data_IF_959379880830
#
_entry.id   IF_959379880830
#
_cell.length_a   1.000
_cell.length_b   1.000
_cell.length_c   1.000
_cell.angle_alpha   90.00
_cell.angle_beta   90.00
_cell.angle_gamma   90.00
#
_symmetry.space_group_name_H-M   'P 1'
#
loop_
_entity.id
_entity.type
_entity.pdbx_description
1 polymer ?
#
# COMPACT_ATOMS: atom_id res chain seq x y z
N UNK A 1 15.95 8.50 23.80
CA UNK A 1 14.86 9.47 23.60
C UNK A 1 14.49 9.58 21.85
N UNK A 2 15.39 9.42 21.74
CA UNK A 2 15.27 9.61 19.89
C UNK A 2 14.47 8.43 19.25
N UNK A 3 14.63 7.64 20.16
CA UNK A 3 14.20 6.00 19.60
C UNK A 3 12.82 6.17 19.72
N UNK A 4 12.12 6.73 21.05
CA UNK A 4 10.47 6.96 21.38
C UNK A 4 9.79 7.51 20.34
N UNK A 5 10.40 8.97 19.84
CA UNK A 5 10.00 9.57 18.75
C UNK A 5 9.69 8.88 17.18
N UNK A 6 10.61 8.27 17.38
CA UNK A 6 10.82 7.22 15.80
C UNK A 6 10.06 6.33 16.04
N UNK A 7 9.32 6.04 16.95
CA UNK A 7 8.64 4.56 17.37
C UNK A 7 7.17 5.18 17.40
N UNK A 8 7.45 6.26 17.44
CA UNK A 8 5.84 7.19 17.54
C UNK A 8 5.33 7.54 16.41
N UNK A 9 6.23 8.08 15.27
CA UNK A 9 6.62 8.59 14.46
C UNK A 9 6.12 7.27 13.27
N UNK A 10 6.66 5.76 13.28
CA UNK A 10 6.22 4.78 12.18
C UNK A 10 4.65 4.92 12.82
N UNK A 11 4.14 4.25 14.18
CA UNK A 11 2.72 4.37 14.28
C UNK A 11 2.00 5.14 13.76
N UNK A 12 2.52 6.30 13.87
CA UNK A 12 1.25 7.73 13.77
C UNK A 12 1.28 7.50 12.21
N UNK A 13 2.58 7.14 11.56
CA UNK A 13 2.39 7.14 9.88
C UNK A 13 1.22 5.67 9.54
N UNK A 14 1.69 4.98 9.99
CA UNK A 14 0.62 3.71 9.70
C UNK A 14 -0.87 3.66 9.63
N UNK A 15 -0.81 4.55 11.35
CA UNK A 15 -2.69 4.56 11.44
C UNK A 15 -2.93 5.98 10.64
N UNK A 16 -2.48 7.05 9.36
CA UNK A 16 -2.67 7.83 8.51
C UNK A 16 -2.64 9.75 9.81
N UNK A 17 -1.97 9.61 10.71
CA UNK A 17 -1.52 10.26 11.47
C UNK A 17 -0.62 11.07 10.82
N UNK A 18 -0.43 11.56 9.80
CA UNK A 18 0.57 11.85 8.99
C UNK A 18 1.56 13.30 9.31
N UNK A 19 0.63 14.25 9.50
CA UNK A 19 1.80 15.50 10.52
C UNK A 19 2.46 15.42 11.90
N UNK A 20 1.40 14.44 12.80
CA UNK A 20 2.26 14.12 14.01
C UNK A 20 3.18 13.02 13.76
N UNK A 21 2.91 12.12 12.82
CA UNK A 21 4.14 11.57 12.37
C UNK A 21 5.32 11.96 12.13
N UNK A 22 5.15 13.31 11.54
CA UNK A 22 6.26 14.18 10.53
C UNK A 22 6.91 15.28 11.45
N UNK A 23 6.09 15.21 12.86
CA UNK A 23 6.68 15.96 13.53
C UNK A 23 7.51 15.77 14.59
N UNK A 24 7.43 13.91 14.71
CA UNK A 24 7.84 12.94 15.51
C UNK A 24 9.27 12.72 14.69
N UNK A 25 9.32 12.45 13.80
CA UNK A 25 10.33 12.23 13.13
C UNK A 25 11.00 13.28 13.11
N UNK A 26 11.09 14.69 12.68
CA UNK A 26 11.67 15.78 12.63
C UNK A 26 12.40 15.58 14.66
N UNK A 27 11.76 15.41 14.89
CA UNK A 27 12.48 15.50 16.95
C UNK A 27 12.71 14.42 16.94
N UNK A 28 12.67 13.16 16.37
CA UNK A 28 13.77 12.09 16.38
C UNK A 28 15.21 12.30 16.38
N UNK A 29 15.28 13.32 14.48
CA UNK A 29 16.38 13.24 14.21
C UNK A 29 17.22 14.62 14.96
N UNK A 30 16.12 15.66 15.17
CA UNK A 30 16.94 16.56 16.09
C UNK A 30 17.82 16.15 17.04
N UNK A 31 17.25 14.92 17.63
CA UNK A 31 18.04 14.55 19.22
C UNK A 31 19.05 13.42 18.89
N UNK A 32 18.88 13.23 17.73
CA UNK A 32 20.11 11.78 17.41
C UNK A 32 19.86 11.68 15.72
N UNK A 33 20.71 12.09 15.11
CA UNK A 33 20.88 11.80 13.39
C UNK A 33 21.11 11.14 12.54
N UNK A 34 21.44 9.43 14.01
CA UNK A 34 21.14 8.21 13.19
C UNK A 34 20.30 7.79 12.14
N UNK A 35 21.15 7.11 11.23
CA UNK A 35 20.35 6.48 9.76
C UNK A 35 19.07 6.29 9.71
N UNK A 36 18.41 5.24 10.95
CA UNK A 36 16.76 4.88 10.78
C UNK A 36 16.19 6.03 11.41
N UNK A 37 16.73 6.92 11.75
CA UNK A 37 15.34 8.04 12.02
C UNK A 37 15.56 8.77 11.08
N UNK A 38 16.72 8.86 10.08
CA UNK A 38 16.53 10.06 8.98
C UNK A 38 15.87 8.70 7.65
N UNK A 39 15.40 7.68 7.76
CA UNK A 39 14.70 6.88 7.06
C UNK A 39 12.90 7.40 7.44
N UNK A 40 13.02 7.24 8.66
CA UNK A 40 11.52 7.75 9.06
C UNK A 40 11.29 9.05 8.85
N UNK A 41 12.29 10.01 8.92
CA UNK A 41 11.79 11.16 8.86
C UNK A 41 11.78 11.48 6.96
N UNK A 42 12.18 10.86 5.99
CA UNK A 42 12.44 11.03 4.51
C UNK A 42 10.87 10.56 4.15
N UNK A 43 10.42 8.86 4.36
CA UNK A 43 9.14 8.23 4.25
C UNK A 43 8.06 9.45 4.90
N UNK A 44 8.44 9.82 5.85
CA UNK A 44 7.05 11.24 6.07
C UNK A 44 7.18 12.51 5.33
N UNK A 45 8.33 13.03 5.08
CA UNK A 45 8.31 14.03 3.99
C UNK A 45 7.69 13.33 2.50
N UNK A 46 8.15 11.92 2.17
CA UNK A 46 7.05 11.73 0.57
C UNK A 46 5.56 12.10 0.85
N UNK A 47 5.54 12.07 1.96
CA UNK A 47 3.94 12.00 2.02
C UNK A 47 3.09 13.19 2.01
N UNK A 48 4.17 14.16 2.40
CA UNK A 48 3.82 15.81 2.05
C UNK A 48 4.20 16.26 0.64
N UNK A 49 4.49 15.28 -0.28
CA UNK A 49 5.21 15.63 -1.90
C UNK A 49 6.90 16.58 -1.19
N UNK A 50 7.53 16.40 -0.28
CA UNK A 50 8.32 17.10 0.20
C UNK A 50 9.76 16.22 -0.54
N UNK A 51 9.86 16.02 -1.64
CA UNK A 51 10.75 14.74 -2.73
C UNK A 51 11.85 15.37 -2.27
N UNK A 52 12.08 16.45 -2.91
CA UNK A 52 13.54 17.04 -2.92
C UNK A 52 14.65 17.02 -1.70
N UNK A 53 13.51 16.99 -0.39
CA UNK A 53 14.22 16.76 1.14
C UNK A 53 14.75 15.58 1.29
N UNK A 54 13.12 14.87 0.88
CA UNK A 54 13.49 13.79 1.17
C UNK A 54 14.65 12.46 0.44
N UNK A 55 15.07 12.91 -1.23
CA UNK A 55 15.82 12.32 -1.55
C UNK A 55 17.26 12.95 -1.11
N UNK A 56 17.33 14.38 -0.96
CA UNK A 56 18.55 14.63 -0.22
C UNK A 56 19.29 13.80 0.95
N UNK A 57 18.48 13.41 1.90
CA UNK A 57 18.46 12.71 3.27
C UNK A 57 18.47 10.82 2.68
N UNK A 58 17.63 10.45 1.94
CA UNK A 58 18.07 9.18 1.66
C UNK A 58 19.42 9.15 0.69
N UNK A 59 19.90 9.82 0.14
CA UNK A 59 20.96 10.11 -0.89
C UNK A 59 22.27 10.03 0.32
N UNK A 60 22.36 11.06 1.26
CA UNK A 60 23.38 11.05 2.41
C UNK A 60 23.63 9.63 2.99
N UNK A 61 22.42 8.50 3.69
CA UNK A 61 22.28 7.70 4.06
C UNK A 61 22.72 6.30 3.53
N UNK A 62 22.97 6.46 1.58
CA UNK A 62 23.11 5.55 1.19
C UNK A 62 24.19 4.56 1.39
N UNK A 63 24.13 3.64 1.57
CA UNK A 63 25.52 2.65 1.71
C UNK A 63 24.99 0.92 1.83
N UNK A 64 26.32 -0.10 1.77
CA UNK A 64 25.54 -1.34 1.70
C UNK A 64 25.55 -1.65 3.17
N UNK A 65 25.35 -0.92 4.22
CA UNK A 65 24.76 -1.87 5.13
C UNK A 65 23.10 -1.77 5.26
N UNK A 66 22.13 -2.66 5.74
CA UNK A 66 20.81 -2.91 5.85
C UNK A 66 20.29 -1.42 5.47
N UNK A 67 20.33 -0.82 6.36
CA UNK A 67 19.55 0.75 6.10
C UNK A 67 20.01 1.38 5.36
N UNK A 68 21.32 1.25 4.98
CA UNK A 68 21.44 2.09 3.50
C UNK A 68 20.71 1.27 2.56
N UNK A 69 20.47 0.60 2.22
CA UNK A 69 20.17 -0.27 1.21
C UNK A 69 18.57 -0.33 1.33
N UNK A 70 17.95 0.00 2.65
CA UNK A 70 16.43 0.46 2.49
C UNK A 70 16.13 2.02 2.00
N UNK A 71 17.02 3.02 2.50
CA UNK A 71 17.17 4.11 1.92
C UNK A 71 17.06 4.11 0.62
N UNK A 72 17.76 3.12 -0.23
CA UNK A 72 18.09 3.21 -1.73
C UNK A 72 16.76 2.28 -2.30
N UNK A 73 16.38 1.76 -1.63
CA UNK A 73 14.43 0.39 -2.17
C UNK A 73 13.71 1.84 -2.21
N UNK A 74 13.46 2.50 -1.10
CA UNK A 74 12.88 3.73 -0.99
C UNK A 74 13.15 5.10 -1.62
N UNK A 75 14.74 5.49 -1.93
CA UNK A 75 14.73 6.31 -2.77
C UNK A 75 14.07 5.84 -4.48
N UNK A 76 14.61 4.71 -4.92
CA UNK A 76 13.87 4.23 -5.85
C UNK A 76 12.78 3.88 -6.08
N UNK A 77 11.63 3.96 -5.28
CA UNK A 77 10.12 3.37 -5.57
C UNK A 77 9.91 5.21 -5.87
N UNK A 78 10.51 6.24 -4.46
CA UNK A 78 10.30 7.99 -4.33
C UNK A 78 10.32 8.55 -5.90
N UNK A 79 11.86 8.40 -6.52
CA UNK A 79 12.14 8.73 -7.66
C UNK A 79 11.19 7.72 -8.81
N UNK A 80 10.63 6.77 -8.94
CA UNK A 80 9.82 6.27 -9.94
C UNK A 80 8.76 7.06 -9.76
N UNK A 81 7.78 7.25 -8.95
CA UNK A 81 6.72 8.07 -8.53
C UNK A 81 6.78 9.59 -9.00
N UNK A 82 8.17 10.31 -8.64
CA UNK A 82 7.82 11.75 -8.68
C UNK A 82 9.01 11.96 -10.66
N UNK A 83 8.78 10.77 -11.13
CA UNK A 83 9.57 10.77 -12.49
C UNK A 83 11.40 11.57 -12.60
N UNK A 84 11.49 11.38 -11.25
CA UNK A 84 13.40 11.74 -11.24
C UNK A 84 13.56 10.40 -12.19
N UNK A 85 14.26 10.17 -13.33
CA UNK A 85 14.94 9.22 -13.87
C UNK A 85 16.10 8.88 -13.61
N UNK A 86 16.79 10.73 -13.48
CA UNK A 86 18.72 10.19 -12.60
C UNK A 86 18.49 9.50 -11.83
N UNK A 87 18.15 10.18 -10.46
CA UNK A 87 17.87 9.53 -9.15
C UNK A 87 17.27 7.68 -8.88
N UNK A 88 16.62 7.51 -9.88
CA UNK A 88 15.97 6.60 -10.44
C UNK A 88 17.19 5.33 -10.43
N UNK A 89 17.77 6.17 -11.79
CA UNK A 89 18.69 4.92 -12.78
C UNK A 89 20.07 4.90 -11.89
N UNK A 90 20.63 6.31 -10.85
CA UNK A 90 21.48 6.22 -9.91
C UNK A 90 21.31 4.95 -8.50
N UNK A 91 19.95 4.92 -8.32
CA UNK A 91 19.98 3.86 -7.22
C UNK A 91 19.78 2.78 -7.28
N UNK A 92 18.95 2.11 -8.65
CA UNK A 92 19.33 0.67 -9.37
C UNK A 92 20.55 0.44 -9.64
N UNK A 93 21.57 1.22 -10.40
CA UNK A 93 23.07 0.90 -10.15
C UNK A 93 23.83 0.80 -8.96
N UNK A 94 23.64 1.09 -7.76
CA UNK A 94 23.89 1.41 -6.47
C UNK A 94 23.31 -0.11 -6.03
N UNK A 95 21.88 -0.19 -6.07
CA UNK A 95 21.85 -1.76 -5.54
C UNK A 95 22.35 -2.78 -5.98
N UNK A 96 22.73 -2.46 -7.55
CA UNK A 96 23.35 -4.13 -7.87
C UNK A 96 24.78 -3.95 -7.81
N UNK A 97 25.67 -3.35 -7.40
CA UNK A 97 26.70 -2.62 -7.07
C UNK A 97 26.90 -3.25 -5.53
N UNK A 98 25.64 -3.40 -4.94
CA UNK A 98 25.77 -3.51 -3.55
C UNK A 98 25.39 -5.57 -3.23
N UNK A 99 25.02 -5.98 -4.25
CA UNK A 99 24.14 -7.10 -3.94
C UNK A 99 23.01 -7.35 -3.69
N UNK A 100 22.42 -6.33 -3.91
CA UNK A 100 20.95 -6.45 -3.74
C UNK A 100 20.03 -6.50 -4.41
N UNK A 101 20.46 -7.41 -5.04
CA UNK A 101 19.37 -7.04 -6.36
C UNK A 101 18.64 -8.11 -5.82
N UNK A 102 17.31 -7.95 -6.82
CA UNK A 102 15.95 -8.69 -6.21
C UNK A 102 14.53 -8.94 -7.30
N UNK A 103 14.06 -9.50 -7.21
CA UNK A 103 12.56 -9.64 -8.63
C UNK A 103 12.07 -8.14 -8.67
N UNK A 104 11.91 -7.89 -7.25
CA UNK A 104 11.23 -6.36 -7.03
C UNK A 104 12.11 -5.06 -7.74
N UNK A 105 13.67 -4.96 -7.32
CA UNK A 105 14.44 -4.47 -8.19
C UNK A 105 14.21 -4.69 -10.00
N UNK A 106 14.36 -5.67 -9.92
CA UNK A 106 14.38 -6.06 -11.87
C UNK A 106 13.17 -5.51 -12.71
N UNK A 107 11.89 -5.67 -11.83
CA UNK A 107 10.77 -5.21 -12.04
C UNK A 107 10.61 -3.72 -12.08
N UNK A 108 11.22 -2.67 -11.40
CA UNK A 108 11.33 -1.02 -11.43
C UNK A 108 12.48 -1.34 -12.41
N UNK A 109 13.63 -1.78 -12.92
CA UNK A 109 14.46 -1.21 -13.95
C UNK A 109 13.62 -1.84 -15.54
N UNK A 110 13.17 -2.87 -15.60
CA UNK A 110 11.96 -3.36 -16.51
C UNK A 110 10.93 -2.50 -16.90
N UNK A 111 11.11 -1.51 -15.79
CA UNK A 111 9.63 -0.49 -15.78
C UNK A 111 9.85 1.08 -16.03
N UNK A 112 12.05 1.40 -16.19
CA UNK A 112 12.53 2.25 -16.53
C UNK A 112 11.57 3.12 -17.73
N UNK A 113 11.82 1.90 -19.26
CA UNK A 113 10.78 2.62 -20.39
C UNK A 113 9.68 3.05 -19.93
N UNK A 114 9.08 2.22 -18.87
CA UNK A 114 7.71 3.08 -19.46
C UNK A 114 7.28 4.44 -18.24
N UNK A 115 8.59 4.90 -17.86
CA UNK A 115 8.95 5.75 -17.40
C UNK A 115 9.47 7.28 -18.26
N UNK A 116 10.36 6.47 -18.90
CA UNK A 116 10.94 7.41 -20.26
C UNK A 116 10.35 8.07 -21.55
N UNK A 117 9.10 6.78 -21.56
CA UNK A 117 8.23 6.92 -22.15
C UNK A 117 7.14 8.22 -22.03
N UNK A 118 7.24 8.61 -21.07
CA UNK A 118 6.24 9.42 -20.23
C UNK A 118 6.23 10.90 -20.99
N UNK A 119 8.02 11.10 -20.93
CA UNK A 119 8.40 12.58 -21.07
C UNK A 119 9.18 12.97 -19.81
N UNK A 120 10.44 13.00 -19.58
CA UNK A 120 11.06 13.66 -18.16
C UNK A 120 10.36 14.51 -17.75
N UNK A 121 10.03 14.76 -16.24
CA UNK A 121 10.00 15.65 -15.78
C UNK A 121 8.63 16.15 -15.34
N UNK A 122 7.46 15.41 -15.54
CA UNK A 122 6.01 15.67 -15.16
C UNK A 122 5.86 14.94 -14.55
N UNK A 123 5.88 15.23 -13.02
CA UNK A 123 4.61 14.23 -12.09
C UNK A 123 3.85 13.53 -12.42
N UNK A 124 3.29 12.81 -12.10
CA UNK A 124 2.05 12.02 -12.01
C UNK A 124 0.87 13.69 -11.86
N UNK A 125 -0.30 13.74 -12.40
CA UNK A 125 -1.47 14.63 -11.63
C UNK A 125 -1.72 14.36 -10.63
N UNK A 126 -1.92 15.33 -9.54
CA UNK A 126 -2.55 15.63 -8.66
C UNK A 126 -3.34 15.04 -8.08
N UNK A 127 -3.67 14.01 -8.18
CA UNK A 127 -5.14 12.72 -7.84
C UNK A 127 -5.17 13.36 -6.14
N UNK A 128 -6.17 13.37 -5.95
CA UNK A 128 -6.52 13.70 -3.86
C UNK A 128 -8.01 12.93 -4.35
N UNK A 129 -8.35 12.28 -3.47
CA UNK A 129 -10.26 12.18 -3.05
C UNK A 129 -10.40 12.95 -2.12
N UNK A 130 -11.52 13.84 -2.46
CA UNK A 130 -12.78 13.92 -1.90
C UNK A 130 -13.61 13.42 -1.00
N UNK A 131 -12.93 13.02 -0.35
CA UNK A 131 -13.54 11.96 0.72
C UNK A 131 -15.02 12.86 1.68
N UNK A 132 -15.48 14.40 1.27
CA UNK A 132 -15.98 15.07 1.48
C UNK A 132 -17.56 14.54 0.04
N UNK A 133 -16.85 14.61 -0.96
CA UNK A 133 -17.87 14.11 -1.69
C UNK A 133 -18.22 12.86 -1.63
N UNK A 134 -17.04 12.10 -1.64
CA UNK A 134 -17.50 10.34 -0.97
C UNK A 134 -18.19 10.11 0.10
N UNK A 135 -18.33 10.77 1.20
CA UNK A 135 -19.35 10.39 2.46
C UNK A 135 -20.54 11.68 1.87
N UNK A 136 -20.78 12.50 0.87
CA UNK A 136 -21.70 12.69 0.64
C UNK A 136 -22.67 12.19 -0.54
N UNK A 137 -22.01 11.03 -0.91
CA UNK A 137 -23.16 10.55 -2.24
C UNK A 137 -23.11 9.21 -1.25
N UNK A 138 -21.92 8.54 -0.29
CA UNK A 138 -22.48 7.47 0.36
C UNK A 138 -23.98 7.60 1.57
N UNK A 139 -24.06 8.77 2.26
CA UNK A 139 -25.00 9.65 2.80
C UNK A 139 -26.11 9.63 1.85
N UNK A 140 -26.20 9.99 0.71
CA UNK A 140 -27.67 10.05 -0.59
C UNK A 140 -27.80 8.36 -0.53
N UNK A 141 -26.97 7.92 -1.14
CA UNK A 141 -26.93 6.91 -1.94
C UNK A 141 -27.05 4.97 -1.41
N UNK A 142 -26.26 5.02 -0.28
CA UNK A 142 -26.32 3.70 0.62
C UNK A 142 -27.13 3.80 2.19
N UNK A 143 -28.20 2.07 2.01
CA UNK A 143 -28.51 2.29 3.26
C UNK A 143 -28.07 1.85 4.83
N UNK A 144 -27.21 2.72 5.04
CA UNK A 144 -26.37 3.50 5.99
C UNK A 144 -27.05 2.93 7.63
N UNK A 145 -26.05 2.43 8.94
CA UNK A 145 -27.22 2.55 9.89
C UNK A 145 -26.08 3.21 11.07
N UNK A 146 -26.33 3.51 12.34
CA UNK A 146 -25.95 3.61 13.50
C UNK A 146 -24.89 4.71 13.33
N UNK A 147 -23.54 4.91 14.27
CA UNK A 147 -22.37 5.26 14.01
C UNK A 147 -21.56 5.52 13.10
N UNK A 148 -21.93 4.67 11.84
CA UNK A 148 -21.86 4.94 10.23
C UNK A 148 -22.33 6.13 9.66
N UNK A 149 -23.50 7.07 10.01
CA UNK A 149 -24.05 8.06 9.20
C UNK A 149 -23.49 8.96 10.36
N UNK A 150 -23.22 9.28 11.39
CA UNK A 150 -22.85 10.17 11.98
C UNK A 150 -20.87 10.23 12.08
N UNK A 151 -20.55 9.37 11.65
CA UNK A 151 -18.89 9.12 11.00
C UNK A 151 -19.41 9.91 9.60
N UNK A 152 -19.58 9.77 8.89
CA UNK A 152 -20.19 10.57 7.12
C UNK A 152 -20.67 11.90 7.17
N UNK A 153 -21.76 12.55 8.42
CA UNK A 153 -21.95 13.97 8.90
C UNK A 153 -20.82 14.46 8.80
N UNK A 154 -19.59 14.11 10.10
CA UNK A 154 -18.78 14.85 10.85
C UNK A 154 -17.79 14.56 9.49
N UNK A 155 -17.52 14.02 8.68
CA UNK A 155 -16.31 13.58 7.70
C UNK A 155 -16.92 15.07 6.45
N UNK A 156 -18.19 14.91 6.10
CA UNK A 156 -19.09 16.27 5.58
C UNK A 156 -19.16 17.60 6.36
N UNK A 157 -19.03 17.86 7.70
CA UNK A 157 -18.92 19.09 8.50
C UNK A 157 -17.96 19.47 8.25
N UNK A 158 -16.86 18.48 8.64
CA UNK A 158 -16.03 19.10 9.02
C UNK A 158 -14.32 18.70 8.28
N UNK A 159 -14.30 18.10 7.50
CA UNK A 159 -13.26 18.00 6.18
C UNK A 159 -12.40 16.84 7.09
N UNK A 160 -12.62 16.20 8.29
CA UNK A 160 -11.92 15.79 9.37
C UNK A 160 -12.43 14.19 9.81
N UNK A 161 -12.05 13.89 10.89
CA UNK A 161 -12.07 12.47 11.22
C UNK A 161 -12.41 12.54 12.37
N UNK A 162 -13.96 12.35 12.67
CA UNK A 162 -14.40 11.93 14.34
C UNK A 162 -13.45 11.05 14.94
N UNK A 163 -12.49 11.28 15.98
CA UNK A 163 -11.58 9.96 16.91
C UNK A 163 -12.02 9.34 17.96
N UNK A 164 -13.56 9.77 18.18
CA UNK A 164 -14.28 9.07 18.96
C UNK A 164 -15.10 8.25 18.69
N UNK A 165 -15.32 7.52 17.18
CA UNK A 165 -16.71 6.18 16.75
C UNK A 165 -15.38 5.54 15.44
N UNK A 166 -14.69 4.87 16.27
CA UNK A 166 -14.16 3.94 15.23
C UNK A 166 -15.32 2.87 15.03
N UNK A 167 -15.56 2.91 14.08
CA UNK A 167 -16.63 2.62 13.08
C UNK A 167 -16.29 0.70 13.17
N UNK A 168 -17.69 -0.15 13.56
CA UNK A 168 -17.63 -1.27 13.33
C UNK A 168 -18.44 -2.00 11.49
N UNK A 169 -17.87 -0.92 10.72
CA UNK A 169 -19.16 -0.29 9.90
C UNK A 169 -19.16 -1.36 9.28
N UNK A 170 -20.64 -1.29 8.00
CA UNK A 170 -20.69 -2.08 7.05
C UNK A 170 -20.40 -1.93 5.80
N UNK A 171 -19.53 -0.48 5.14
CA UNK A 171 -19.85 -0.33 4.19
C UNK A 171 -18.93 -1.04 3.19
N UNK A 172 -18.92 -0.75 1.82
CA UNK A 172 -18.51 -1.35 0.86
C UNK A 172 -17.42 -0.56 0.42
N UNK A 173 -16.22 -0.57 0.84
CA UNK A 173 -15.42 0.16 0.22
C UNK A 173 -14.44 -0.12 -1.16
N UNK A 174 -14.99 -1.11 -1.73
CA UNK A 174 -14.25 -1.59 -3.29
C UNK A 174 -14.53 -0.34 -4.38
N UNK A 175 -15.11 0.09 -4.65
CA UNK A 175 -15.40 0.64 -5.60
C UNK A 175 -14.26 2.15 -5.41
N UNK A 176 -14.03 2.87 -4.31
CA UNK A 176 -13.20 3.45 -3.78
C UNK A 176 -11.51 2.89 -4.18
N UNK A 177 -11.29 2.01 -3.47
CA UNK A 177 -10.52 1.27 -3.46
C UNK A 177 -9.84 1.13 -5.07
N UNK A 178 -11.07 0.42 -5.87
CA UNK A 178 -10.80 -0.04 -7.20
C UNK A 178 -10.97 1.77 -8.37
N UNK A 179 -11.29 2.59 -8.01
CA UNK A 179 -11.03 3.96 -8.35
C UNK A 179 -9.49 4.52 -8.05
N UNK A 180 -9.11 4.37 -6.62
CA UNK A 180 -8.01 5.15 -6.33
C UNK A 180 -6.75 4.32 -7.15
N UNK A 181 -6.73 3.02 -7.28
CA UNK A 181 -6.09 1.91 -8.07
C UNK A 181 -5.80 2.65 -9.61
N UNK A 182 -6.75 2.62 -10.23
CA UNK A 182 -7.31 3.10 -11.39
C UNK A 182 -6.85 4.68 -12.03
N UNK A 183 -6.64 5.32 -10.87
CA UNK A 183 -6.30 7.19 -11.10
C UNK A 183 -5.27 7.37 -10.72
N UNK A 184 -5.05 6.66 -9.86
CA UNK A 184 -3.55 7.33 -9.53
C UNK A 184 -2.12 5.84 -9.74
N UNK A 185 -2.14 5.38 -10.59
CA UNK A 185 -1.49 4.61 -11.45
C UNK A 185 0.17 4.82 -11.10
N UNK A 186 0.92 4.18 -10.63
CA UNK A 186 1.96 4.12 -9.96
C UNK A 186 2.33 4.77 -9.02
N UNK A 187 1.62 5.44 -8.57
CA UNK A 187 2.06 6.29 -7.39
C UNK A 187 1.60 6.09 -6.12
N UNK A 188 2.39 4.77 -6.18
CA UNK A 188 2.50 3.86 -4.37
C UNK A 188 2.67 4.71 -3.21
N UNK A 189 3.23 5.90 -3.12
CA UNK A 189 3.22 6.06 -1.61
C UNK A 189 1.54 7.64 -1.67
N UNK A 190 1.16 8.16 -2.53
CA UNK A 190 -0.11 8.33 -2.47
C UNK A 190 -1.34 7.37 -2.41
N UNK A 191 -1.08 6.74 -3.17
CA UNK A 191 -2.05 5.46 -3.19
C UNK A 191 -1.96 4.89 -1.35
N UNK A 192 -0.91 4.65 -0.87
CA UNK A 192 -0.54 4.18 0.33
C UNK A 192 -1.20 5.19 1.58
N UNK A 193 -1.77 6.88 1.08
CA UNK A 193 -2.06 7.65 1.88
C UNK A 193 -3.54 7.62 1.84
N UNK A 194 -4.16 7.81 0.30
CA UNK A 194 -5.37 7.19 0.62
C UNK A 194 -6.15 6.22 1.01
N UNK A 195 -5.50 5.61 1.05
CA UNK A 195 -6.43 3.73 1.36
C UNK A 195 -6.03 4.14 2.66
N UNK A 196 -5.18 4.35 3.52
CA UNK A 196 -5.31 4.86 4.76
C UNK A 196 -6.38 5.53 5.52
N UNK A 197 -6.13 6.52 4.54
CA UNK A 197 -7.55 7.77 5.01
C UNK A 197 -8.97 6.88 4.73
N UNK A 198 -9.11 6.50 3.89
CA UNK A 198 -10.41 5.60 3.80
C UNK A 198 -10.85 3.98 4.85
N UNK A 199 -9.67 3.77 5.02
CA UNK A 199 -9.73 2.44 6.36
C UNK A 199 -9.72 2.72 7.21
N UNK A 200 -9.57 4.49 8.14
CA UNK A 200 -9.75 5.70 8.92
C UNK A 200 -11.26 5.60 9.34
N UNK A 201 -11.44 6.42 7.88
CA UNK A 201 -12.85 6.70 7.66
C UNK A 201 -14.36 5.77 7.76
N UNK A 202 -14.07 4.80 7.11
CA UNK A 202 -15.21 3.87 7.41
C UNK A 202 -15.38 2.48 8.11
N UNK A 203 -13.47 2.05 8.00
CA UNK A 203 -13.75 1.01 8.84
C UNK A 203 -13.09 0.60 10.63
N UNK A 204 -11.95 1.69 10.76
CA UNK A 204 -11.29 2.20 11.51
C UNK A 204 -10.34 1.25 12.39
N UNK A 205 -10.29 -0.27 11.89
CA UNK A 205 -9.88 -1.35 12.29
C UNK A 205 -8.20 -1.12 11.76
N UNK A 206 -7.44 -2.26 12.41
CA UNK A 206 -6.09 -2.51 12.45
C UNK A 206 -5.83 -3.49 11.33
N UNK A 207 -6.87 -4.39 11.17
CA UNK A 207 -6.62 -5.78 10.44
C UNK A 207 -7.25 -5.08 8.74
N UNK A 208 -8.49 -4.24 8.65
CA UNK A 208 -8.40 -3.22 7.48
C UNK A 208 -7.36 -2.33 6.79
N UNK A 209 -6.50 -1.78 7.81
CA UNK A 209 -5.30 -1.32 7.60
C UNK A 209 -3.96 -2.07 6.83
N UNK A 210 -4.38 -3.44 7.78
CA UNK A 210 -3.09 -4.47 7.15
C UNK A 210 -3.24 -5.17 6.09
N UNK A 211 -5.40 -4.93 5.86
CA UNK A 211 -5.26 -5.77 4.31
C UNK A 211 -4.95 -5.18 3.37
N UNK A 212 -5.15 -3.47 3.21
CA UNK A 212 -4.93 -2.91 2.20
C UNK A 212 -3.57 -2.33 1.88
N UNK A 213 -2.77 -2.86 2.99
CA UNK A 213 -1.11 -2.67 2.40
C UNK A 213 -0.54 -4.30 1.96
N UNK A 214 -1.41 -5.21 2.03
CA UNK A 214 -0.93 -6.18 1.50
C UNK A 214 -0.90 -5.96 0.09
N UNK A 215 -2.94 -5.62 -0.46
CA UNK A 215 -3.29 -5.56 -1.34
C UNK A 215 -2.17 -4.27 -2.33
N UNK A 216 -2.21 -3.15 -1.90
CA UNK A 216 -0.87 -2.06 -2.40
C UNK A 216 -0.06 -2.43 -3.06
N UNK A 217 0.98 -3.32 -2.06
CA UNK A 217 1.97 -4.15 -2.23
C UNK A 217 1.93 -5.27 -3.54
N UNK A 218 0.77 -6.04 -3.28
CA UNK A 218 0.31 -7.11 -4.26
C UNK A 218 -0.04 -5.92 -6.47
N UNK A 219 -0.37 -4.78 -5.69
CA UNK A 219 -0.40 -4.04 -6.74
C UNK A 219 0.52 -3.48 -7.20
N UNK A 220 1.65 -3.04 -6.64
CA UNK A 220 2.88 -2.48 -6.95
C UNK A 220 3.53 -3.84 -7.77
N UNK A 221 3.46 -5.15 -7.28
CA UNK A 221 4.42 -6.52 -8.01
C UNK A 221 3.80 -6.38 -9.24
N UNK A 222 2.48 -6.21 -9.25
CA UNK A 222 1.85 -6.69 -11.01
C UNK A 222 1.58 -5.39 -11.56
N UNK A 223 2.02 -3.77 -11.15
CA UNK A 223 2.40 -2.33 -11.81
C UNK A 223 3.27 -2.20 -12.83
N UNK A 224 4.47 -2.85 -11.93
CA UNK A 224 6.07 -3.13 -12.14
C UNK A 224 6.17 -4.51 -13.54
N UNK A 225 5.59 -5.43 -13.73
CA UNK A 225 5.45 -6.74 -14.16
C UNK A 225 6.52 -7.58 -13.98
N UNK A 226 7.07 -7.42 -12.47
CA UNK A 226 8.18 -8.22 -12.29
C UNK A 226 7.62 -9.61 -11.86
N UNK A 227 8.68 -10.19 -12.19
CA UNK A 227 8.63 -11.57 -11.47
C UNK A 227 8.48 -11.73 -10.04
N UNK A 228 6.75 -12.70 -9.94
CA UNK A 228 6.07 -12.50 -8.25
C UNK A 228 7.54 -13.54 -7.66
N UNK A 229 7.85 -13.07 -6.49
CA UNK A 229 8.41 -14.01 -5.53
C UNK A 229 7.85 -14.00 -4.23
N UNK A 230 7.18 -14.98 -3.69
CA UNK A 230 6.57 -15.37 -2.85
C UNK A 230 7.18 -14.68 -1.17
N UNK A 231 8.16 -15.50 -1.03
CA UNK A 231 9.24 -15.35 -0.06
C UNK A 231 9.56 -13.86 0.44
N UNK A 232 10.21 -13.38 -0.97
CA UNK A 232 10.56 -11.99 -0.89
C UNK A 232 9.01 -10.59 -0.24
N UNK A 233 7.81 -11.54 -1.37
CA UNK A 233 6.89 -10.77 -0.88
C UNK A 233 6.36 -10.79 0.76
N UNK A 234 6.62 -11.70 1.24
CA UNK A 234 6.13 -12.00 2.59
C UNK A 234 7.18 -11.02 3.73
N UNK A 235 8.65 -11.44 2.79
CA UNK A 235 9.76 -10.99 3.80
C UNK A 235 9.42 -9.45 3.88
N UNK A 236 9.08 -8.65 2.92
CA UNK A 236 8.64 -7.43 3.03
C UNK A 236 7.42 -6.91 3.63
N UNK A 237 6.14 -7.77 3.38
CA UNK A 237 4.84 -7.27 3.73
C UNK A 237 4.39 -7.47 5.17
N UNK A 238 5.51 -9.04 5.60
CA UNK A 238 4.87 -9.29 7.32
C UNK A 238 4.87 -8.26 7.84
N UNK A 239 6.73 -7.68 8.40
CA UNK A 239 6.94 -6.83 9.40
C UNK A 239 5.92 -5.25 8.94
N UNK A 240 5.30 -5.04 8.02
CA UNK A 240 5.13 -3.82 7.50
C UNK A 240 3.46 -4.34 8.20
N UNK A 241 2.58 -5.28 7.67
CA UNK A 241 1.32 -5.50 8.56
C UNK A 241 1.55 -5.98 10.14
N UNK A 242 2.80 -6.45 10.34
CA UNK A 242 3.25 -6.50 11.79
C UNK A 242 2.99 -5.50 12.85
N UNK A 243 2.99 -4.39 12.27
CA UNK A 243 3.20 -3.61 13.16
C UNK A 243 2.19 -2.61 13.03
N UNK A 244 0.96 -2.85 12.58
CA UNK A 244 -0.46 -2.37 12.03
C UNK A 244 -1.38 -3.47 12.70
N UNK A 245 -1.35 -4.72 12.91
CA UNK A 245 -2.02 -5.88 13.48
C UNK A 245 -0.91 -6.99 13.45
N UNK A 246 -0.57 -7.56 14.50
CA UNK A 246 0.82 -8.21 15.09
C UNK A 246 -0.54 -9.81 15.17
N UNK A 247 -1.44 -9.93 15.04
CA UNK A 247 -2.35 -11.20 15.52
C UNK A 247 -2.65 -11.56 13.47
N UNK A 248 -3.09 -10.45 12.97
CA UNK A 248 -3.42 -10.52 11.75
C UNK A 248 -2.32 -11.39 10.77
N UNK A 249 -1.38 -10.59 10.90
CA UNK A 249 0.62 -10.91 10.34
C UNK A 249 0.98 -12.04 10.82
N UNK A 250 0.73 -13.12 11.85
CA UNK A 250 0.65 -13.99 12.02
C UNK A 250 -0.74 -15.16 11.93
N UNK A 251 -1.03 -14.79 11.82
CA UNK A 251 -2.83 -15.55 10.88
C UNK A 251 -2.40 -15.84 9.60
N UNK A 252 -1.33 -14.41 8.54
CA UNK A 252 -0.84 -15.04 7.27
C UNK A 252 0.26 -15.69 7.00
N UNK A 253 1.18 -15.67 7.69
CA UNK A 253 1.65 -16.38 7.73
C UNK A 253 1.60 -18.18 8.16
N UNK A 254 0.77 -18.48 9.04
CA UNK A 254 0.29 -19.60 8.93
C UNK A 254 -0.22 -20.14 8.19
N UNK A 255 -1.46 -19.75 7.64
CA UNK A 255 -2.05 -19.72 6.62
C UNK A 255 -1.12 -19.71 5.41
N UNK A 256 -0.38 -19.18 4.90
CA UNK A 256 1.24 -19.71 4.01
C UNK A 256 1.32 -20.74 4.31
N UNK A 257 2.03 -21.45 5.87
CA UNK A 257 2.53 -22.23 6.16
C UNK A 257 1.85 -23.65 5.70
N UNK A 258 0.67 -23.26 5.84
CA UNK A 258 -0.27 -24.63 5.88
C UNK A 258 -0.44 -24.60 4.48
N UNK A 259 -0.73 -23.75 3.67
CA UNK A 259 -0.53 -24.10 1.99
C UNK A 259 0.82 -24.01 1.67
N UNK A 260 1.77 -24.52 2.05
CA UNK A 260 3.41 -24.87 0.95
C UNK A 260 3.06 -25.26 -0.06
N UNK A 261 2.75 -27.04 0.58
CA UNK A 261 2.49 -27.79 -0.73
C UNK A 261 1.72 -27.68 -2.31
N UNK A 262 0.55 -26.40 -1.91
CA UNK A 262 -0.45 -26.19 -2.89
C UNK A 262 0.58 -24.76 -3.16
N UNK A 263 1.24 -24.23 -2.47
CA UNK A 263 2.06 -22.58 -3.18
C UNK A 263 3.13 -23.15 -4.20
N UNK A 264 3.66 -24.31 -3.66
CA UNK A 264 4.63 -25.02 -4.43
C UNK A 264 3.69 -25.39 -5.81
N UNK A 265 3.05 -25.53 -5.72
CA UNK A 265 1.85 -26.49 -6.90
C UNK A 265 1.85 -25.06 -7.74
N UNK A 266 1.52 -24.04 -7.47
CA UNK A 266 1.05 -22.89 -7.99
C UNK A 266 2.61 -22.11 -8.39
N UNK A 267 3.37 -21.94 -7.72
CA UNK A 267 4.57 -21.37 -8.55
C UNK A 267 5.23 -22.57 -9.59
N UNK A 268 5.07 -23.38 -9.39
CA UNK A 268 6.29 -24.77 -10.60
C UNK A 268 5.11 -24.73 -11.71
N UNK A 269 3.85 -24.31 -11.86
CA UNK A 269 2.76 -24.32 -12.77
C UNK A 269 3.23 -22.85 -14.14
N UNK A 270 3.93 -23.80 -14.91
CA UNK A 270 4.58 -22.30 -15.92
C UNK A 270 3.43 -22.02 -16.55
N UNK A 271 1.87 -21.99 -16.77
CA UNK A 271 1.02 -21.31 -17.51
C UNK A 271 0.78 -20.36 -17.37
N UNK A 272 -0.19 -19.62 -18.35
CA UNK A 272 -0.73 -18.14 -17.68
C UNK A 272 -1.07 -17.60 -17.01
N UNK A 273 -1.34 -18.59 -15.71
CA UNK A 273 -2.55 -18.52 -14.69
C UNK A 273 -1.60 -18.38 -13.58
N UNK A 274 -0.36 -18.12 -13.19
CA UNK A 274 0.35 -17.98 -12.25
C UNK A 274 0.06 -16.92 -11.57
N UNK A 275 -0.79 -15.61 -11.75
CA UNK A 275 -1.10 -14.34 -11.09
C UNK A 275 -2.29 -14.61 -11.23
N UNK A 276 -2.98 -15.35 -11.08
CA UNK A 276 -4.68 -15.03 -11.10
C UNK A 276 -4.26 -16.35 -9.62
N UNK A 277 -4.12 -17.35 -9.70
CA UNK A 277 -3.78 -18.43 -8.96
C UNK A 277 -2.92 -17.80 -7.26
N UNK A 278 -2.36 -17.10 -7.37
CA UNK A 278 -1.52 -16.22 -5.84
C UNK A 278 -2.45 -14.66 -5.95
N UNK A 279 -3.04 -14.68 -7.05
CA UNK A 279 -4.13 -13.64 -6.19
C UNK A 279 -5.41 -13.78 -5.40
N UNK A 280 -5.93 -15.48 -6.07
CA UNK A 280 -6.75 -15.97 -5.05
C UNK A 280 -6.40 -16.42 -3.83
N UNK A 281 -5.13 -16.68 -3.80
CA UNK A 281 -4.53 -16.99 -2.84
C UNK A 281 -4.67 -15.45 -1.83
N UNK A 282 -4.06 -14.78 -1.95
CA UNK A 282 -3.93 -13.31 -0.92
C UNK A 282 -5.48 -12.75 -1.38
N UNK A 283 -6.58 -13.01 -1.85
CA UNK A 283 -7.57 -12.86 -1.40
C UNK A 283 -8.45 -13.74 -0.53
N UNK A 284 -8.20 -14.80 -0.54
CA UNK A 284 -8.21 -15.66 0.58
C UNK A 284 -7.80 -15.40 1.86
N UNK A 285 -6.57 -14.78 1.85
CA UNK A 285 -6.18 -14.10 3.32
C UNK A 285 -6.81 -12.89 3.39
N UNK A 286 -7.10 -12.02 2.60
CA UNK A 286 -7.65 -10.71 2.91
C UNK A 286 -9.37 -11.21 3.12
N UNK A 287 -9.96 -12.00 2.79
CA UNK A 287 -11.71 -12.28 2.87
C UNK A 287 -11.75 -12.80 4.16
N UNK A 288 -10.85 -14.25 4.69
CA UNK A 288 -10.73 -15.00 5.42
C UNK A 288 -10.67 -14.14 7.39
N UNK A 289 -9.32 -13.01 6.47
CA UNK A 289 -9.09 -12.32 8.47
C UNK A 289 -10.64 -11.08 8.29
N UNK A 290 -10.69 -10.28 7.30
CA UNK A 290 -11.52 -8.98 7.57
C UNK A 290 -12.50 -9.32 6.88
N UNK A 291 -13.35 -9.49 5.79
CA UNK A 291 -14.87 -9.42 5.36
C UNK A 291 -15.69 -11.17 5.10
N UNK A 292 -15.65 -12.10 6.13
CA UNK A 292 -16.56 -13.24 6.40
C UNK A 292 -17.84 -12.51 5.99
N UNK A 293 -18.49 -11.57 5.94
CA UNK A 293 -19.70 -11.83 5.52
C UNK A 293 -20.23 -10.33 4.80
N UNK A 294 -19.67 -9.90 3.72
CA UNK A 294 -20.26 -9.12 2.86
C UNK A 294 -19.66 -8.46 1.59
N UNK A 295 -18.71 -10.30 0.46
CA UNK A 295 -19.25 -9.74 -1.06
C UNK A 295 -19.62 -10.40 -1.52
N UNK A 296 -21.08 -9.44 -2.10
CA UNK A 296 -22.04 -9.99 -2.67
C UNK A 296 -22.35 -9.85 -4.19
N UNK A 297 -21.45 -9.00 -4.67
CA UNK A 297 -21.67 -9.25 -6.41
C UNK A 297 -20.49 -9.08 -7.23
N UNK A 298 -19.91 -9.35 -8.11
CA UNK A 298 -18.58 -9.17 -8.93
C UNK A 298 -19.19 -7.79 -9.78
N UNK A 299 -20.28 -7.74 -9.77
CA UNK A 299 -20.37 -6.70 -10.95
C UNK A 299 -20.18 -4.97 -10.67
N UNK A 300 -19.95 -5.13 -9.64
CA UNK A 300 -19.64 -3.63 -9.38
C UNK A 300 -18.04 -3.19 -9.72
N UNK A 301 -17.31 -4.12 -10.25
CA UNK A 301 -15.94 -3.49 -11.03
C UNK A 301 -15.85 -3.50 -12.30
N UNK A 302 -16.73 -3.73 -13.42
CA UNK A 302 -16.71 -3.53 -14.82
C UNK A 302 -16.38 -2.59 -14.66
N UNK A 303 -16.58 -1.30 -13.88
CA UNK A 303 -16.40 -0.08 -14.48
C UNK A 303 -14.64 0.66 -14.35
N UNK A 304 -14.14 -0.19 -13.78
CA UNK A 304 -12.22 -0.03 -13.68
C UNK A 304 -11.86 0.05 -15.29
N UNK A 305 -11.62 1.32 -16.05
CA UNK A 305 -10.92 0.95 -17.71
C UNK A 305 -10.23 0.51 -17.62
N UNK A 306 -8.64 0.25 -16.66
CA UNK A 306 -7.53 -0.56 -16.68
C UNK A 306 -8.12 -1.80 -17.55
N UNK A 307 -7.73 -2.35 -18.36
CA UNK A 307 -7.96 -4.08 -18.74
C UNK A 307 -7.10 -5.19 -17.66
N UNK A 308 -5.66 -4.61 -17.20
CA UNK A 308 -5.45 -5.69 -16.48
C UNK A 308 -5.72 -5.24 -14.96
N UNK A 309 -5.66 -4.34 -14.64
CA UNK A 309 -6.05 -4.01 -13.03
C UNK A 309 -7.94 -4.39 -12.87
N UNK A 310 -8.64 -4.35 -14.20
CA UNK A 310 -10.13 -5.15 -14.29
C UNK A 310 -9.95 -6.70 -14.45
N UNK A 311 -9.00 -6.94 -15.30
CA UNK A 311 -8.97 -8.65 -15.29
C UNK A 311 -8.41 -9.31 -13.90
N UNK A 312 -7.26 -8.77 -12.92
CA UNK A 312 -6.71 -8.71 -11.53
C UNK A 312 -7.88 -8.50 -10.79
N UNK A 313 -8.89 -7.78 -10.76
CA UNK A 313 -10.07 -7.72 -9.43
C UNK A 313 -11.44 -8.48 -9.82
N UNK A 314 -11.35 -8.71 -11.16
CA UNK A 314 -12.92 -10.00 -11.69
C UNK A 314 -12.10 -11.24 -11.40
N UNK A 315 -10.89 -11.57 -11.63
CA UNK A 315 -9.93 -12.80 -11.04
C UNK A 315 -10.26 -12.93 -9.94
N UNK A 316 -9.97 -11.48 -9.03
CA UNK A 316 -9.98 -11.73 -7.83
C UNK A 316 -11.55 -11.63 -7.32
N UNK A 317 -12.85 -11.23 -7.49
CA UNK A 317 -13.81 -11.48 -6.71
C UNK A 317 -14.43 -12.66 -8.13
N UNK A 318 -14.44 -13.34 -9.10
CA UNK A 318 -15.19 -14.85 -9.13
C UNK A 318 -14.68 -15.79 -8.70
N UNK A 319 -14.07 -15.90 -7.67
CA UNK A 319 -13.57 -16.96 -7.14
C UNK A 319 -14.27 -17.32 -5.52
N UNK A 320 -14.95 -16.16 -4.97
CA UNK A 320 -15.61 -16.22 -3.91
C UNK A 320 -16.82 -16.00 -4.29
N UNK A 321 -17.42 -16.77 -5.17
CA UNK A 321 -18.63 -17.06 -5.31
C UNK A 321 -18.99 -18.88 -5.90
N UNK A 322 -17.89 -19.20 -6.45
CA UNK A 322 -17.52 -20.62 -6.53
C UNK A 322 -17.17 -21.69 -5.26
N UNK A 323 -16.58 -21.04 -3.98
CA UNK A 323 -16.29 -21.41 -2.78
C UNK A 323 -17.36 -21.37 -1.55
N UNK A 324 -18.72 -20.20 -2.09
CA UNK A 324 -19.47 -20.50 -0.85
C UNK A 324 -20.54 -21.24 -1.36
N UNK A 325 -20.98 -21.94 -2.40
CA UNK A 325 -21.34 -22.89 -2.92
C UNK A 325 -20.76 -24.34 -2.50
N UNK A 326 -20.14 -25.06 -1.90
CA UNK A 326 -19.83 -26.06 -1.45
C UNK A 326 -19.49 -26.37 0.41
#
# INVERSE_FOLDING_TARGET
RAEVFNEHSIICRNVGLYEKSLDSAQRAVELDEGEPYKITLARSLLIFDEYERASSILREISSTTEVGILALKLLMRASFEFGDIETLAWSLDLLKRYNAWSPKVQAFENSLEKVVSRGSGEPFETFSIDLIEIASDMLENEELEGSTIDNLRYIVETGGFNPTTLNEGKIDIIPYISSILSEMKGQFLRIEKELNRIAIAFHGSSETLASLRILLRLYEYFYLDGDFEIEEFLDEVIPEIGDLNWYFARNVVRKIENMGSEMESILDDASHDHPKKLLDFVIDLIVLSTFKSKFKSIEQLNDIEDPKLRRTLQNLLSVSDENIQR
#
